data_IF_217864654281
#
_entry.id   IF_217864654281
#
_cell.length_a   1.000
_cell.length_b   1.000
_cell.length_c   1.000
_cell.angle_alpha   90.00
_cell.angle_beta   90.00
_cell.angle_gamma   90.00
#
_symmetry.space_group_name_H-M   'P 1'
#
loop_
_entity.id
_entity.type
_entity.pdbx_description
1 polymer ?
#
# COMPACT_ATOMS: atom_id res chain seq x y z
N UNK A 1 14.50 6.68 -12.32
CA UNK A 1 16.16 6.22 -13.03
C UNK A 1 16.46 7.91 -13.19
N UNK A 2 17.91 7.96 -13.46
CA UNK A 2 18.60 9.53 -13.63
C UNK A 2 19.68 9.39 -14.72
N UNK A 3 20.40 9.75 -15.09
CA UNK A 3 21.61 9.89 -15.68
C UNK A 3 22.03 8.70 -16.82
N UNK A 4 22.85 7.95 -16.87
CA UNK A 4 23.22 6.48 -17.19
C UNK A 4 21.76 5.40 -17.06
N UNK A 5 21.29 5.27 -16.17
CA UNK A 5 19.69 4.51 -16.11
C UNK A 5 18.63 4.72 -17.34
N UNK A 6 18.74 5.75 -18.12
CA UNK A 6 17.68 6.18 -18.98
C UNK A 6 18.09 5.05 -19.56
N UNK A 7 19.70 5.19 -20.50
CA UNK A 7 20.07 4.85 -21.80
C UNK A 7 19.97 2.89 -21.27
N UNK A 8 20.23 3.00 -20.42
CA UNK A 8 20.14 1.48 -19.85
C UNK A 8 18.90 1.15 -20.34
N UNK A 9 17.64 1.92 -19.54
CA UNK A 9 16.33 1.45 -19.84
C UNK A 9 15.63 1.27 -20.94
N UNK A 10 16.17 2.33 -21.69
CA UNK A 10 15.67 2.61 -23.04
C UNK A 10 16.55 1.70 -23.99
N UNK A 11 17.62 0.69 -23.99
CA UNK A 11 18.11 -0.16 -24.54
C UNK A 11 17.49 -1.68 -24.39
N UNK A 12 17.18 -1.71 -23.05
CA UNK A 12 16.54 -2.84 -22.62
C UNK A 12 14.87 -2.94 -22.89
N UNK A 13 14.17 -2.03 -23.05
CA UNK A 13 12.95 -1.74 -23.23
C UNK A 13 12.28 -2.02 -24.65
N UNK A 14 13.26 -1.53 -25.76
CA UNK A 14 13.48 -1.69 -26.88
C UNK A 14 14.14 -3.25 -27.83
N UNK A 15 14.20 -4.12 -26.80
CA UNK A 15 14.71 -5.18 -26.71
C UNK A 15 13.62 -6.40 -26.31
N UNK A 16 13.44 -5.91 -25.27
CA UNK A 16 11.92 -6.60 -24.10
C UNK A 16 10.78 -6.58 -24.82
N UNK A 17 10.17 -5.35 -24.97
CA UNK A 17 8.70 -5.40 -26.38
C UNK A 17 9.21 -5.94 -27.69
N UNK A 18 10.09 -6.53 -27.93
CA UNK A 18 9.32 -7.28 -29.24
C UNK A 18 9.33 -8.55 -29.35
N UNK A 19 9.33 -8.73 -27.89
CA UNK A 19 9.20 -10.29 -27.69
C UNK A 19 8.28 -10.29 -26.41
N UNK A 20 7.73 -9.37 -25.94
CA UNK A 20 6.61 -9.03 -24.95
C UNK A 20 5.52 -8.50 -25.10
N UNK A 21 4.44 -8.87 -24.51
CA UNK A 21 3.38 -8.13 -24.49
C UNK A 21 3.85 -6.58 -23.73
N UNK A 22 3.26 -5.46 -24.49
CA UNK A 22 3.57 -4.46 -24.44
C UNK A 22 4.10 -2.90 -24.91
N UNK A 23 4.32 -1.89 -24.17
CA UNK A 23 5.33 -1.13 -25.36
C UNK A 23 5.51 0.00 -24.44
N UNK A 24 6.25 1.35 -24.62
CA UNK A 24 7.15 2.18 -24.13
C UNK A 24 6.73 3.53 -24.71
N UNK A 25 7.16 4.78 -24.05
CA UNK A 25 7.39 5.78 -24.85
C UNK A 25 8.26 6.92 -23.90
N UNK A 26 9.01 7.84 -24.51
CA UNK A 26 10.10 8.73 -24.00
C UNK A 26 8.69 9.79 -23.86
N UNK A 27 8.50 10.32 -22.74
CA UNK A 27 7.81 11.36 -22.48
C UNK A 27 8.31 12.89 -22.54
N UNK A 28 7.27 13.53 -22.98
CA UNK A 28 7.68 14.78 -23.06
C UNK A 28 7.48 15.49 -21.59
N UNK A 29 8.55 16.73 -21.53
CA UNK A 29 8.34 17.09 -20.50
C UNK A 29 6.85 17.62 -19.30
N UNK A 30 6.20 17.75 -20.57
CA UNK A 30 4.60 17.91 -19.61
C UNK A 30 3.67 16.83 -19.63
N UNK A 31 3.95 15.50 -20.24
CA UNK A 31 3.84 14.19 -20.21
C UNK A 31 4.30 13.78 -18.63
N UNK A 32 5.51 14.15 -18.90
CA UNK A 32 6.34 13.28 -17.54
C UNK A 32 5.77 13.83 -16.39
N UNK A 33 5.59 15.31 -16.50
CA UNK A 33 5.00 16.29 -15.34
C UNK A 33 3.11 15.75 -14.84
N UNK A 34 2.55 15.30 -15.90
CA UNK A 34 1.02 14.77 -15.98
C UNK A 34 1.05 13.85 -15.25
N UNK A 35 1.86 12.83 -16.04
CA UNK A 35 1.97 11.37 -15.52
C UNK A 35 2.48 11.27 -14.05
N UNK A 36 3.76 12.05 -13.31
CA UNK A 36 3.72 11.55 -11.66
C UNK A 36 2.54 12.22 -10.94
N UNK A 37 2.01 13.44 -11.07
CA UNK A 37 0.72 14.41 -11.14
C UNK A 37 -0.61 13.12 -10.62
N UNK A 38 -0.89 12.51 -11.94
CA UNK A 38 -1.85 11.21 -12.01
C UNK A 38 -1.28 10.27 -11.57
N UNK A 39 -0.40 9.99 -11.01
CA UNK A 39 0.27 8.79 -10.08
C UNK A 39 -0.12 9.34 -8.47
N UNK A 40 0.52 10.52 -8.08
CA UNK A 40 0.07 11.21 -6.64
C UNK A 40 -1.35 11.06 -6.04
N UNK A 41 -1.97 11.94 -7.34
CA UNK A 41 -3.34 12.18 -6.84
C UNK A 41 -4.11 10.78 -6.31
N UNK A 42 -4.02 9.47 -6.90
CA UNK A 42 -3.89 7.91 -6.40
C UNK A 42 -4.56 7.74 -5.21
N UNK A 43 -3.77 8.59 -4.24
CA UNK A 43 -4.08 8.30 -2.81
C UNK A 43 -5.10 9.16 -2.31
N UNK A 44 -5.61 10.13 -2.84
CA UNK A 44 -6.60 10.95 -2.16
C UNK A 44 -7.79 10.50 -3.44
N UNK A 45 -7.94 10.21 -4.49
CA UNK A 45 -8.83 10.00 -5.09
C UNK A 45 -9.43 8.94 -4.93
N UNK A 46 -9.12 8.10 -4.31
CA UNK A 46 -9.83 6.69 -3.31
C UNK A 46 -10.83 7.24 -2.34
N UNK A 47 -10.43 7.85 -1.32
CA UNK A 47 -11.29 8.42 -0.50
C UNK A 47 -12.16 9.57 -0.97
N UNK A 48 -11.82 10.18 -2.23
CA UNK A 48 -13.11 11.19 -2.56
C UNK A 48 -14.00 10.53 -3.31
N UNK A 49 -14.13 9.09 -3.79
CA UNK A 49 -14.66 7.90 -4.28
C UNK A 49 -15.51 7.90 -3.00
N UNK A 50 -15.00 6.89 -2.14
CA UNK A 50 -16.01 6.27 -1.47
C UNK A 50 -16.83 7.19 -0.41
N UNK A 51 -16.17 9.19 -0.52
CA UNK A 51 -17.07 9.53 0.18
C UNK A 51 -18.49 10.24 -0.76
N UNK A 52 -18.00 10.59 -2.00
CA UNK A 52 -19.17 10.83 -2.90
C UNK A 52 -20.44 9.60 -2.74
N UNK A 53 -19.70 8.28 -2.70
CA UNK A 53 -20.26 7.20 -3.13
C UNK A 53 -21.38 6.15 -1.53
N UNK A 54 -20.54 7.02 -0.24
CA UNK A 54 -21.16 6.45 0.73
C UNK A 54 -21.61 5.75 1.11
N UNK A 55 -23.78 6.38 0.37
CA UNK A 55 -24.82 4.72 0.77
C UNK A 55 -24.64 4.22 -0.17
N UNK A 56 -24.35 4.01 -1.42
CA UNK A 56 -23.83 3.02 -1.87
C UNK A 56 -22.69 1.58 -1.34
N UNK A 57 -21.54 2.02 -1.13
CA UNK A 57 -20.18 1.56 -0.63
C UNK A 57 -20.24 1.02 0.92
N UNK A 58 -19.69 0.08 1.29
CA UNK A 58 -19.20 -0.60 2.75
C UNK A 58 -18.14 0.12 2.94
N UNK A 59 -17.23 -0.27 4.02
CA UNK A 59 -16.30 0.42 4.86
C UNK A 59 -15.07 0.54 3.45
N UNK A 60 -14.21 1.58 3.60
CA UNK A 60 -12.47 1.80 3.30
C UNK A 60 -11.73 0.96 4.03
N UNK A 61 -11.06 0.48 3.10
CA UNK A 61 -9.49 0.33 3.92
C UNK A 61 -8.07 0.41 2.49
N UNK A 62 -7.18 0.64 3.72
CA UNK A 62 -5.89 0.48 2.82
C UNK A 62 -4.64 -0.49 3.50
N UNK A 63 -3.60 -1.01 3.15
CA UNK A 63 -2.53 -2.05 3.09
C UNK A 63 -1.37 -0.97 2.30
N UNK A 64 -0.46 -0.76 2.78
CA UNK A 64 0.62 -0.61 2.74
C UNK A 64 1.48 -1.72 3.20
N UNK A 65 2.37 -2.85 2.39
CA UNK A 65 2.81 -3.46 1.85
C UNK A 65 4.42 -3.36 1.24
N UNK A 66 4.90 -3.88 1.52
CA UNK A 66 6.65 -4.49 1.21
C UNK A 66 6.71 -5.89 1.07
N UNK A 67 7.12 -6.34 -0.22
CA UNK A 67 7.45 -7.78 -0.54
C UNK A 67 8.65 -7.87 -0.28
N UNK A 68 9.45 -8.99 -0.25
CA UNK A 68 10.98 -9.64 -0.15
C UNK A 68 10.91 -9.15 -1.80
N UNK A 69 12.18 -8.63 -1.40
CA UNK A 69 12.98 -7.97 -3.18
C UNK A 69 13.04 -9.55 -4.39
N UNK A 70 13.13 -10.68 -3.75
CA UNK A 70 12.65 -11.59 -5.03
C UNK A 70 11.60 -12.33 -5.03
N UNK A 71 10.53 -11.75 -4.78
CA UNK A 71 8.78 -12.04 -5.13
C UNK A 71 8.44 -11.22 -6.14
N UNK A 72 8.38 -12.75 -7.27
CA UNK A 72 7.61 -12.64 -8.43
C UNK A 72 6.69 -12.48 -8.61
N UNK A 73 5.49 -12.65 -8.03
CA UNK A 73 3.97 -12.89 -8.63
C UNK A 73 3.39 -11.92 -7.32
N UNK A 74 4.01 -10.56 -7.75
CA UNK A 74 3.83 -9.23 -6.88
C UNK A 74 2.53 -8.55 -7.08
N UNK A 75 2.12 -8.83 -8.39
CA UNK A 75 0.37 -8.60 -8.67
C UNK A 75 -0.83 -9.58 -7.75
N UNK A 76 -1.69 -8.62 -7.35
CA UNK A 76 -2.44 -9.58 -6.31
C UNK A 76 -3.74 -10.50 -7.45
N UNK A 77 -4.10 -12.19 -6.63
CA UNK A 77 -4.53 -12.55 -7.03
C UNK A 77 -5.76 -13.00 -5.93
N UNK A 78 -6.88 -12.38 -5.62
CA UNK A 78 -7.65 -12.62 -4.55
C UNK A 78 -8.66 -14.11 -4.91
N UNK A 79 -8.82 -14.77 -4.58
CA UNK A 79 -9.82 -15.97 -4.40
C UNK A 79 -11.20 -15.35 -4.52
N UNK A 80 -12.01 -15.78 -5.46
CA UNK A 80 -13.20 -15.27 -5.85
C UNK A 80 -14.39 -14.93 -4.19
N UNK A 81 -14.25 -15.36 -2.96
CA UNK A 81 -14.92 -15.70 -2.03
C UNK A 81 -14.29 -14.00 -1.32
N UNK A 82 -13.08 -13.79 -1.60
CA UNK A 82 -12.80 -12.52 -1.02
C UNK A 82 -13.11 -10.91 -1.92
N UNK A 83 -12.66 -11.26 -3.14
CA UNK A 83 -12.76 -10.57 -4.65
C UNK A 83 -14.84 -10.22 -4.66
N UNK A 84 -15.19 -11.11 -4.57
CA UNK A 84 -16.85 -11.10 -4.76
C UNK A 84 -16.80 -10.22 -3.23
N UNK A 85 -16.42 -9.30 -2.40
CA UNK A 85 -16.86 -9.10 -1.45
C UNK A 85 -16.08 -7.34 -1.72
N UNK A 86 -15.53 -6.86 -2.79
CA UNK A 86 -14.59 -5.67 -3.18
C UNK A 86 -15.66 -5.23 -3.89
N UNK A 87 -16.10 -3.66 -3.58
CA UNK A 87 -16.27 -2.89 -4.72
C UNK A 87 -15.24 -1.98 -5.84
N UNK A 88 -14.30 -1.87 -5.15
CA UNK A 88 -13.44 -1.37 -6.10
C UNK A 88 -12.25 -1.99 -5.41
N UNK A 89 -11.20 -2.24 -6.00
CA UNK A 89 -9.38 -2.28 -5.87
C UNK A 89 -9.25 -1.06 -6.29
N UNK A 90 -7.62 -0.32 -6.28
CA UNK A 90 -7.34 0.42 -6.54
C UNK A 90 -5.53 0.25 -6.23
N UNK A 91 -4.56 -0.10 -6.73
CA UNK A 91 -3.25 -0.73 -6.61
C UNK A 91 -2.42 0.39 -7.53
N UNK A 92 -1.49 0.79 -6.84
CA UNK A 92 -0.82 2.08 -6.92
C UNK A 92 0.56 1.85 -5.99
N UNK A 93 2.25 1.63 -6.19
CA UNK A 93 2.94 2.10 -5.48
C UNK A 93 4.54 2.36 -5.55
N UNK A 94 5.22 1.79 -5.64
CA UNK A 94 7.02 1.64 -5.31
C UNK A 94 7.82 0.80 -6.18
N UNK A 95 7.31 0.26 -7.66
CA UNK A 95 7.26 -1.27 -8.38
C UNK A 95 8.49 -1.57 -7.71
N UNK A 96 10.08 -0.97 -8.15
CA UNK A 96 11.59 -1.08 -8.09
C UNK A 96 11.57 -1.72 -6.28
N UNK A 97 11.26 -0.61 -5.30
CA UNK A 97 11.20 -1.05 -4.17
C UNK A 97 10.19 -1.87 -3.94
N UNK A 98 9.66 -2.75 -4.43
CA UNK A 98 9.03 -4.04 -4.22
C UNK A 98 7.50 -3.33 -2.91
N UNK A 99 7.06 -1.81 -3.15
CA UNK A 99 6.40 -0.86 -1.82
C UNK A 99 5.54 -1.31 -2.55
N UNK A 100 4.04 -1.58 -2.32
CA UNK A 100 2.47 -1.66 -2.68
C UNK A 100 1.71 -1.36 -1.96
N UNK A 101 0.68 -0.29 -2.33
CA UNK A 101 -0.50 0.53 -1.79
C UNK A 101 -2.09 -0.23 -2.49
N UNK A 102 -2.38 -0.66 -1.43
CA UNK A 102 -3.58 -1.57 -1.88
C UNK A 102 -4.38 -0.73 -1.52
N UNK A 103 -5.76 0.07 -1.74
CA UNK A 103 -6.49 0.66 -1.54
C UNK A 103 -7.67 -0.57 -1.77
N UNK A 104 -8.57 -0.66 -1.20
CA UNK A 104 -9.88 -1.16 -1.52
C UNK A 104 -11.10 -0.27 -0.64
N UNK A 105 -12.55 -0.43 -1.60
CA UNK A 105 -13.69 -0.35 -0.77
C UNK A 105 -14.63 -1.40 -0.93
N UNK A 106 -14.85 -1.92 0.09
CA UNK A 106 -16.04 -2.99 0.38
C UNK A 106 -17.27 -2.61 -0.02
N UNK A 107 -18.07 -4.15 -0.21
CA UNK A 107 -19.98 -3.82 -0.73
C UNK A 107 -20.47 -3.30 0.40
N UNK A 108 -21.57 -3.01 0.84
CA UNK A 108 -22.34 -2.45 1.70
C UNK A 108 -22.83 -4.16 2.41
N UNK A 109 -22.51 -3.42 3.97
CA UNK A 109 -22.78 -4.50 4.83
C UNK A 109 -21.32 -5.48 5.32
N UNK A 110 -20.34 -5.57 4.01
CA UNK A 110 -19.29 -6.35 4.61
C UNK A 110 -18.27 -5.63 5.70
N UNK A 111 -17.91 -6.21 6.71
CA UNK A 111 -17.04 -5.92 7.67
C UNK A 111 -15.72 -5.47 7.10
N UNK A 112 -15.06 -4.78 7.02
CA UNK A 112 -13.78 -4.08 6.24
C UNK A 112 -12.72 -4.52 6.89
N UNK A 113 -12.55 -4.41 8.93
CA UNK A 113 -11.74 -4.70 9.24
C UNK A 113 -11.39 -6.31 9.15
N UNK A 114 -12.52 -7.36 9.41
CA UNK A 114 -12.23 -8.33 9.17
C UNK A 114 -12.06 -9.26 8.11
N UNK A 115 -11.76 -8.69 7.07
CA UNK A 115 -11.50 -8.78 5.42
C UNK A 115 -10.17 -8.37 5.54
N UNK A 116 -9.73 -6.65 6.01
CA UNK A 116 -8.42 -6.38 6.08
C UNK A 116 -7.73 -7.51 6.88
N UNK A 117 -8.08 -8.18 8.57
CA UNK A 117 -7.18 -8.79 8.87
C UNK A 117 -7.13 -10.80 7.88
N UNK A 118 -8.09 -11.03 7.47
CA UNK A 118 -7.94 -11.83 6.29
C UNK A 118 -6.66 -12.04 5.49
N UNK A 119 -6.30 -10.44 5.02
CA UNK A 119 -5.93 -10.29 3.43
C UNK A 119 -4.56 -10.02 4.12
N UNK A 120 -4.08 -9.56 5.51
CA UNK A 120 -3.17 -9.36 5.88
C UNK A 120 -2.45 -11.24 6.22
N UNK A 121 -3.06 -11.69 6.58
CA UNK A 121 -2.52 -13.09 6.89
C UNK A 121 -1.85 -13.36 5.85
N UNK A 122 -2.60 -13.54 4.59
CA UNK A 122 -1.86 -13.89 3.18
C UNK A 122 -0.36 -13.32 3.07
N UNK A 123 -0.03 -12.12 2.77
CA UNK A 123 0.70 -10.80 3.04
C UNK A 123 1.91 -12.07 4.74
N UNK A 124 1.53 -12.16 5.39
CA UNK A 124 1.86 -13.02 6.73
C UNK A 124 3.02 -14.41 6.05
N UNK A 125 2.57 -15.16 5.61
CA UNK A 125 2.30 -15.95 4.11
C UNK A 125 3.04 -15.79 3.55
N UNK A 126 3.70 -14.86 2.96
CA UNK A 126 4.34 -14.55 1.60
C UNK A 126 5.80 -13.55 2.29
N UNK A 127 5.81 -13.70 3.56
CA UNK A 127 6.91 -12.97 4.26
C UNK A 127 6.92 -11.35 3.42
N UNK A 128 5.79 -10.98 3.46
CA UNK A 128 5.58 -9.54 3.29
C UNK A 128 5.77 -8.64 4.34
N UNK A 129 6.37 -7.72 4.66
CA UNK A 129 6.45 -6.19 5.22
C UNK A 129 5.17 -5.55 5.47
N UNK A 130 4.75 -4.64 6.42
CA UNK A 130 4.16 -4.17 6.81
C UNK A 130 3.69 -3.96 7.94
N UNK A 131 3.28 -2.15 8.38
CA UNK A 131 3.53 -1.20 6.99
C UNK A 131 5.10 -0.84 6.49
N UNK A 132 4.50 -0.50 5.04
CA UNK A 132 5.93 -0.15 4.33
C UNK A 132 6.54 1.22 4.92
N UNK A 133 5.99 2.08 4.75
CA UNK A 133 6.14 3.50 4.09
C UNK A 133 5.38 4.66 5.57
N UNK A 134 4.18 4.35 5.43
CA UNK A 134 3.46 4.91 6.56
C UNK A 134 3.31 4.71 7.68
N UNK A 135 3.83 3.83 8.00
CA UNK A 135 4.01 3.82 9.76
C UNK A 135 3.03 2.96 10.03
N UNK A 136 2.92 2.72 11.84
CA UNK A 136 2.08 1.76 12.18
C UNK A 136 0.72 2.53 12.28
N UNK A 137 0.78 3.99 12.69
CA UNK A 137 -0.66 4.67 13.44
C UNK A 137 -1.43 3.75 14.08
N UNK A 138 -2.99 4.36 14.18
CA UNK A 138 -3.71 3.19 14.85
C UNK A 138 -4.36 2.08 14.04
N UNK A 139 -3.64 1.84 12.89
CA UNK A 139 -4.07 0.50 11.81
C UNK A 139 -3.57 -0.90 12.31
N UNK A 140 -2.10 -0.65 12.67
CA UNK A 140 -1.32 -1.51 12.61
C UNK A 140 -1.15 -2.22 14.03
N UNK A 141 -0.38 -3.57 13.88
CA UNK A 141 0.39 -3.69 15.34
C UNK A 141 1.82 -3.10 15.37
N UNK A 142 2.34 -2.36 16.18
CA UNK A 142 3.84 -2.37 16.39
C UNK A 142 4.34 -3.46 16.76
N UNK A 143 5.49 -4.46 16.06
CA UNK A 143 6.26 -5.08 16.40
C UNK A 143 7.29 -4.57 17.54
N UNK A 144 7.38 -5.94 18.31
CA UNK A 144 8.19 -5.18 19.61
C UNK A 144 9.36 -4.87 19.20
N UNK A 145 10.25 -4.26 18.58
CA UNK A 145 11.07 -3.37 18.38
C UNK A 145 11.02 -2.10 18.19
N UNK A 146 9.33 -1.95 17.77
CA UNK A 146 9.07 -0.63 17.28
C UNK A 146 8.69 -0.18 18.93
N UNK A 147 7.62 -0.84 18.81
CA UNK A 147 7.12 -0.35 20.32
C UNK A 147 7.73 -0.40 22.06
N UNK A 148 9.42 -0.94 21.65
CA UNK A 148 10.21 -0.67 22.46
C UNK A 148 11.03 1.01 22.44
N UNK A 149 11.13 0.63 20.98
CA UNK A 149 11.68 2.61 20.54
C UNK A 149 11.12 3.50 21.10
N UNK A 150 9.10 3.43 20.76
CA UNK A 150 8.87 4.19 21.46
C UNK A 150 8.80 4.66 23.09
N UNK A 151 8.45 3.32 23.74
CA UNK A 151 8.68 3.61 25.05
C UNK A 151 9.94 4.02 25.57
N UNK A 152 10.81 3.77 24.89
CA UNK A 152 12.68 3.97 25.42
C UNK A 152 12.58 5.82 25.26
N UNK A 153 11.96 6.28 23.92
CA UNK A 153 11.61 7.80 24.03
C UNK A 153 10.61 8.69 24.86
N UNK A 154 9.64 7.72 24.75
CA UNK A 154 8.49 8.73 25.86
C UNK A 154 8.06 7.48 26.89
N UNK A 155 9.03 7.59 28.14
CA UNK A 155 8.85 6.88 29.23
C UNK A 155 7.62 6.93 29.41
N UNK A 156 6.77 8.40 29.62
CA UNK A 156 5.52 8.83 29.70
C UNK A 156 4.44 8.68 29.26
N UNK A 157 4.64 8.41 28.24
CA UNK A 157 3.22 7.87 26.75
C UNK A 157 2.68 9.35 26.90
N UNK A 158 3.18 10.44 26.78
CA UNK A 158 2.44 11.68 26.71
C UNK A 158 2.38 12.16 25.14
N UNK A 159 3.03 11.64 24.52
CA UNK A 159 3.42 12.05 23.00
C UNK A 159 2.88 11.07 22.30
N UNK A 160 1.83 11.24 21.31
CA UNK A 160 1.06 10.73 20.47
C UNK A 160 0.79 8.97 21.28
N UNK A 161 -0.25 8.97 22.24
CA UNK A 161 -0.78 7.43 22.56
C UNK A 161 -1.12 6.46 22.21
N UNK A 162 -0.83 5.14 22.21
CA UNK A 162 -1.65 4.44 22.16
C UNK A 162 -1.16 3.51 20.58
N UNK A 163 -0.47 4.76 19.37
CA UNK A 163 0.28 3.98 18.37
C UNK A 163 0.89 2.91 18.63
N UNK A 164 0.79 1.79 17.18
CA UNK A 164 0.67 0.83 17.00
C UNK A 164 -0.02 -0.60 17.74
N UNK A 165 -1.23 0.30 18.05
CA UNK A 165 -2.25 -0.38 19.46
C UNK A 165 -1.18 -0.94 20.59
N UNK A 166 -0.10 0.66 20.86
CA UNK A 166 0.00 0.31 22.57
C UNK A 166 -0.84 0.64 22.99
N UNK A 167 -0.66 1.17 24.43
CA UNK A 167 -1.89 1.58 25.57
C UNK A 167 -1.91 2.86 25.07
N UNK A 168 -3.06 3.24 25.39
CA UNK A 168 -3.40 4.95 26.17
C UNK A 168 -3.05 5.83 26.95
N UNK A 169 -3.10 4.88 27.94
CA UNK A 169 -2.48 5.05 29.43
C UNK A 169 -0.97 6.03 29.48
N UNK A 170 -1.29 6.97 30.46
CA UNK A 170 0.23 7.41 30.68
C UNK A 170 0.99 6.18 32.15
N UNK A 171 2.49 6.46 31.46
CA UNK A 171 3.50 5.22 31.70
C UNK A 171 3.04 3.92 31.26
N UNK A 172 2.17 3.70 30.03
CA UNK A 172 2.84 2.60 29.08
C UNK A 172 1.49 1.37 30.02
N UNK A 173 0.56 1.69 31.01
CA UNK A 173 -0.34 0.77 31.67
C UNK A 173 -1.33 0.24 30.93
#
# INVERSE_FOLDING_TARGET
MYDEGIEEAKAYFEKFFKENEGNFFECTNKEAEKAILHRFVAASAVGRYHAINKNKSGGMMSMDIAFPRNEKDWFEKLPPEVDDLLELKLYYGHLFCHVLHQNYIVKKGVDADALRKKLLKTYDVRGAEYPAEHNVGHEYFAKPSLSNFYKKLDPTNGFNPGIGHTSKLKYWK
#
